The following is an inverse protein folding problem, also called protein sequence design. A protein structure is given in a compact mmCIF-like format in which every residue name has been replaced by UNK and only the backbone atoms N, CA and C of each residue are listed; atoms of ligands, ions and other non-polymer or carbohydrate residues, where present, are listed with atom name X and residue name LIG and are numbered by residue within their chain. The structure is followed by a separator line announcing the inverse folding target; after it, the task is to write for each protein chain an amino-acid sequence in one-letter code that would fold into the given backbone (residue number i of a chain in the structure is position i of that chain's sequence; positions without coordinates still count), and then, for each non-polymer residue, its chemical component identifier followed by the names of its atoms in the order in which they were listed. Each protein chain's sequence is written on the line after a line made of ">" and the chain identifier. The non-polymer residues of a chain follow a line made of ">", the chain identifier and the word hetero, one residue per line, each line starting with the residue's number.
data_IF_488184265065
#
_entry.id   IF_488184265065
#
_cell.length_a   1.000
_cell.length_b   1.000
_cell.length_c   1.000
_cell.angle_alpha   90.00
_cell.angle_beta   90.00
_cell.angle_gamma   90.00
#
_symmetry.space_group_name_H-M   'P 1'
#
loop_
_entity.id
_entity.type
_entity.pdbx_description
1 polymer ?
#
# COMPACT_ATOMS: atom_id res chain seq x y z
N UNK A 1 8.46 -16.89 -10.21
CA UNK A 1 9.40 -15.93 -10.16
C UNK A 1 8.79 -14.56 -9.76
N UNK A 2 8.49 -13.63 -8.83
CA UNK A 2 8.23 -13.12 -8.14
C UNK A 2 9.11 -11.50 -8.88
N UNK A 3 8.74 -11.14 -10.20
CA UNK A 3 9.77 -9.76 -10.42
C UNK A 3 9.83 -8.90 -9.35
N UNK A 4 11.39 -8.75 -9.27
CA UNK A 4 11.52 -7.62 -8.44
C UNK A 4 10.79 -6.60 -8.96
N UNK A 5 9.99 -5.56 -8.21
CA UNK A 5 9.67 -4.56 -8.62
C UNK A 5 10.42 -3.29 -8.25
N UNK A 6 10.71 -2.60 -9.44
CA UNK A 6 11.67 -1.29 -9.87
C UNK A 6 11.12 -0.56 -10.03
N UNK A 7 11.64 0.93 -9.78
CA UNK A 7 11.44 2.13 -9.92
C UNK A 7 12.35 3.05 -10.62
N UNK A 8 11.95 3.26 -12.22
CA UNK A 8 13.38 4.20 -12.78
C UNK A 8 13.18 5.81 -11.93
N UNK A 9 14.53 5.88 -11.89
CA UNK A 9 14.85 7.34 -11.72
C UNK A 9 14.20 8.53 -12.65
N UNK A 10 13.33 8.30 -13.36
CA UNK A 10 12.49 9.20 -13.93
C UNK A 10 11.50 9.25 -13.77
N UNK A 11 10.82 8.25 -13.58
CA UNK A 11 9.80 8.12 -12.81
C UNK A 11 9.35 8.61 -11.50
N UNK A 12 10.71 8.25 -10.57
CA UNK A 12 10.45 8.73 -8.97
C UNK A 12 10.86 10.21 -9.39
N UNK A 13 10.99 11.13 -9.81
CA UNK A 13 11.00 12.84 -10.34
C UNK A 13 9.72 13.11 -10.79
N UNK A 14 9.59 12.01 -12.00
CA UNK A 14 7.73 12.79 -12.54
C UNK A 14 7.04 12.55 -11.12
N UNK A 15 7.03 11.66 -10.36
CA UNK A 15 5.76 11.61 -9.51
C UNK A 15 6.07 12.47 -7.90
N UNK A 16 7.43 12.87 -8.48
CA UNK A 16 7.86 13.27 -6.47
C UNK A 16 8.21 15.11 -6.71
N UNK A 17 8.25 15.52 -8.33
CA UNK A 17 8.61 16.72 -8.81
C UNK A 17 8.39 17.76 -7.68
N UNK A 18 7.13 18.30 -7.66
CA UNK A 18 6.15 18.50 -6.72
C UNK A 18 5.82 18.43 -5.27
N UNK A 19 5.41 17.53 -4.84
CA UNK A 19 5.54 16.75 -3.52
C UNK A 19 6.96 17.20 -2.61
N UNK A 20 8.06 16.83 -3.01
CA UNK A 20 9.36 16.84 -2.49
C UNK A 20 9.89 18.00 -3.14
N UNK A 21 9.83 19.01 -3.83
CA UNK A 21 10.23 20.10 -4.18
C UNK A 21 11.45 19.91 -5.18
N UNK A 22 11.53 18.97 -5.70
CA UNK A 22 12.57 18.24 -6.38
C UNK A 22 12.95 19.53 -7.83
N UNK A 23 14.36 19.64 -7.70
CA UNK A 23 14.77 19.96 -9.23
C UNK A 23 15.89 19.22 -9.84
N UNK A 24 15.80 18.48 -10.80
CA UNK A 24 16.86 17.98 -11.41
C UNK A 24 18.28 18.59 -12.14
N UNK A 25 19.31 18.51 -11.75
CA UNK A 25 20.40 19.61 -11.84
C UNK A 25 21.25 19.04 -12.58
N UNK A 26 22.33 17.33 -12.93
CA UNK A 26 22.81 17.06 -13.14
C UNK A 26 22.79 15.49 -13.29
N UNK A 27 22.97 14.90 -14.15
CA UNK A 27 22.88 13.14 -14.81
C UNK A 27 21.84 12.84 -15.50
N UNK A 28 21.34 13.78 -16.32
CA UNK A 28 19.62 13.36 -16.95
C UNK A 28 20.01 12.45 -17.85
N UNK A 29 20.99 11.77 -18.24
CA UNK A 29 21.21 10.47 -18.98
C UNK A 29 21.06 9.11 -18.12
N UNK A 30 20.59 9.38 -17.05
CA UNK A 30 20.41 8.37 -16.00
C UNK A 30 19.37 7.83 -15.70
N UNK A 31 18.11 8.49 -15.91
CA UNK A 31 16.92 8.20 -16.01
C UNK A 31 16.02 7.03 -15.51
N UNK A 32 17.04 6.23 -16.50
CA UNK A 32 16.72 4.31 -16.66
C UNK A 32 17.22 3.76 -15.43
N UNK A 33 18.08 4.56 -14.67
CA UNK A 33 18.58 3.55 -13.28
C UNK A 33 17.45 3.43 -12.29
N UNK A 34 17.23 2.05 -11.84
CA UNK A 34 16.45 1.58 -11.02
C UNK A 34 16.44 2.03 -9.27
N UNK A 35 15.67 1.84 -8.80
CA UNK A 35 15.54 1.97 -7.23
C UNK A 35 14.44 1.04 -7.09
N UNK A 36 15.60 0.02 -6.37
CA UNK A 36 14.43 -1.49 -5.85
C UNK A 36 14.93 -1.46 -4.34
N UNK A 37 15.22 -0.65 -3.44
CA UNK A 37 14.78 -0.64 -2.10
C UNK A 37 14.19 0.57 -1.60
N UNK A 38 13.52 -0.09 -0.78
CA UNK A 38 12.08 0.91 -0.27
C UNK A 38 12.69 2.02 0.66
N UNK A 39 14.21 1.79 1.28
CA UNK A 39 14.59 2.52 2.11
C UNK A 39 15.91 3.92 1.88
N UNK A 40 16.52 4.53 2.10
CA UNK A 40 17.18 6.16 2.13
C UNK A 40 18.74 5.31 2.43
N UNK A 41 19.75 6.14 2.10
CA UNK A 41 21.07 5.77 2.61
C UNK A 41 21.41 7.30 2.85
N UNK A 42 22.30 7.65 4.15
CA UNK A 42 22.60 8.71 4.44
C UNK A 42 24.49 8.44 4.14
N UNK A 43 24.85 8.98 3.53
CA UNK A 43 26.68 8.97 2.94
C UNK A 43 27.84 9.34 3.53
N UNK A 44 27.24 9.67 5.22
CA UNK A 44 28.13 10.26 6.12
C UNK A 44 29.82 9.52 5.98
N UNK A 45 29.59 8.50 6.38
CA UNK A 45 30.57 7.60 6.77
C UNK A 45 31.21 6.83 5.13
N UNK A 46 30.36 7.32 3.89
CA UNK A 46 31.14 6.90 3.01
C UNK A 46 32.38 7.87 2.28
N UNK A 47 31.29 9.09 2.59
CA UNK A 47 31.95 10.54 2.16
C UNK A 47 33.50 10.87 3.04
N UNK A 48 33.41 9.70 4.66
CA UNK A 48 34.91 10.21 5.23
C UNK A 48 35.95 8.58 4.77
N UNK A 49 35.15 7.63 3.40
CA UNK A 49 36.55 6.87 2.70
C UNK A 49 36.10 5.26 3.37
N UNK A 50 34.94 5.17 4.26
CA UNK A 50 34.12 3.89 5.49
C UNK A 50 33.11 3.03 3.89
N UNK A 51 33.12 2.49 3.38
CA UNK A 51 32.34 1.49 2.10
C UNK A 51 32.04 0.41 2.60
N UNK A 52 31.99 0.10 3.86
CA UNK A 52 31.29 -1.79 4.35
C UNK A 52 30.18 -0.70 4.29
N UNK A 53 29.32 -1.91 3.96
CA UNK A 53 27.82 -1.98 3.75
C UNK A 53 27.16 -0.52 2.86
N UNK A 54 28.14 -0.19 1.82
CA UNK A 54 27.17 0.79 1.26
C UNK A 54 26.26 0.29 0.39
N UNK A 55 25.12 1.32 0.56
CA UNK A 55 23.80 0.95 -0.23
C UNK A 55 23.31 1.05 -1.58
N UNK A 56 24.00 0.66 -2.27
CA UNK A 56 23.94 0.46 -4.01
C UNK A 56 22.52 0.82 -4.94
N UNK A 57 21.72 0.12 -3.94
CA UNK A 57 20.24 0.04 -4.59
C UNK A 57 18.98 1.08 -4.19
N UNK A 58 19.58 1.95 -3.15
CA UNK A 58 18.87 2.91 -2.29
C UNK A 58 18.97 4.54 -3.08
N UNK A 59 17.71 5.45 -2.67
CA UNK A 59 18.25 6.82 -2.96
C UNK A 59 18.99 7.05 -2.21
N UNK A 60 20.13 8.44 -2.52
CA UNK A 60 20.82 8.76 -1.28
C UNK A 60 20.76 9.78 -0.85
N UNK A 61 20.88 10.68 0.08
CA UNK A 61 20.41 11.70 0.83
C UNK A 61 21.57 12.69 1.49
N UNK A 62 21.77 13.77 0.54
CA UNK A 62 22.72 14.80 1.23
C UNK A 62 22.17 15.84 1.92
N UNK A 63 22.35 15.61 3.39
CA UNK A 63 21.74 16.55 4.57
C UNK A 63 23.22 17.83 4.83
N UNK A 64 22.14 18.44 5.48
CA UNK A 64 23.22 19.18 6.34
C UNK A 64 24.74 19.08 6.81
N UNK A 65 24.53 17.25 7.68
CA UNK A 65 26.08 16.35 8.30
C UNK A 65 26.93 16.65 7.16
N UNK A 66 26.49 15.89 6.07
CA UNK A 66 27.10 15.84 4.95
C UNK A 66 27.74 16.91 4.07
N UNK A 67 26.79 18.05 3.74
CA UNK A 67 27.12 18.88 3.15
C UNK A 67 28.35 19.37 3.81
N UNK A 68 28.42 20.20 5.26
CA UNK A 68 29.05 20.29 6.20
C UNK A 68 30.46 19.77 6.43
N UNK A 69 30.26 18.14 6.23
CA UNK A 69 31.49 17.57 6.33
C UNK A 69 32.22 18.11 4.84
N UNK A 70 31.70 17.61 3.93
CA UNK A 70 32.32 18.03 2.97
C UNK A 70 32.97 19.38 2.73
N UNK A 71 32.13 20.52 3.10
CA UNK A 71 33.17 22.09 3.21
C UNK A 71 34.08 22.56 4.17
N UNK A 72 34.19 21.35 5.07
CA UNK A 72 35.05 21.57 6.03
C UNK A 72 36.57 20.90 5.39
N UNK A 73 36.23 20.07 4.93
CA UNK A 73 38.03 19.63 3.93
C UNK A 73 38.24 20.16 3.03
N UNK A 74 39.69 20.69 2.91
CA UNK A 74 40.69 21.28 2.31
C UNK A 74 39.81 20.60 0.01
N UNK A 75 40.44 21.60 -0.33
CA UNK A 75 39.76 21.47 -1.85
C UNK A 75 40.16 19.90 -2.54
N UNK A 76 41.64 19.91 -2.65
CA UNK A 76 42.08 18.51 -2.40
C UNK A 76 41.70 17.31 -2.18
N UNK A 77 41.11 17.23 -0.52
CA UNK A 77 40.39 16.21 0.23
C UNK A 77 38.90 15.88 -0.26
N UNK A 78 38.50 17.30 -0.21
CA UNK A 78 36.84 17.18 -1.02
C UNK A 78 36.84 16.22 -1.84
N UNK A 79 37.96 17.14 -3.48
CA UNK A 79 37.63 15.73 -4.66
C UNK A 79 37.70 14.50 -4.28
N UNK A 80 38.80 14.36 -3.71
CA UNK A 80 39.19 12.86 -3.36
C UNK A 80 38.03 12.20 -3.25
N UNK A 81 37.35 12.34 -2.07
CA UNK A 81 36.35 12.35 -1.13
C UNK A 81 34.89 11.91 -2.22
N UNK A 82 34.45 12.89 -3.32
CA UNK A 82 33.80 13.30 -3.65
C UNK A 82 33.72 12.36 -5.38
N UNK A 83 35.30 12.04 -5.53
CA UNK A 83 35.38 11.06 -6.38
C UNK A 83 35.36 9.71 -5.63
N UNK A 84 36.27 9.43 -5.09
CA UNK A 84 35.99 7.73 -4.56
C UNK A 84 34.13 7.52 -3.96
N UNK A 85 33.78 8.48 -3.58
CA UNK A 85 32.34 8.31 -3.21
C UNK A 85 31.36 8.52 -4.74
N UNK A 86 31.36 8.75 -5.89
CA UNK A 86 31.19 8.76 -6.67
C UNK A 86 31.34 7.33 -7.86
N UNK A 87 32.44 6.45 -7.36
CA UNK A 87 32.71 5.67 -7.96
C UNK A 87 31.98 4.01 -7.76
N UNK A 88 31.30 4.55 -6.71
CA UNK A 88 30.27 3.30 -6.15
C UNK A 88 29.01 3.15 -7.43
N UNK A 89 28.25 2.37 -7.70
CA UNK A 89 26.61 2.45 -8.13
C UNK A 89 25.98 2.59 -7.18
N UNK A 90 25.03 3.91 -7.40
CA UNK A 90 24.04 4.26 -6.97
C UNK A 90 22.71 4.88 -7.82
N UNK A 91 21.74 4.61 -7.61
CA UNK A 91 20.43 5.16 -8.55
C UNK A 91 20.29 6.80 -8.86
N UNK A 92 20.42 7.24 -7.34
CA UNK A 92 20.14 8.61 -7.34
C UNK A 92 20.17 9.78 -6.20
N UNK A 93 20.93 10.66 -6.07
CA UNK A 93 21.57 11.53 -4.94
C UNK A 93 20.16 12.86 -4.92
N UNK A 94 19.84 12.54 -3.93
CA UNK A 94 18.96 14.24 -3.34
C UNK A 94 19.51 15.05 -2.31
N UNK A 95 20.06 16.17 -2.56
CA UNK A 95 20.84 17.55 -1.63
C UNK A 95 19.41 17.85 -1.51
N UNK A 96 18.91 18.05 0.22
CA UNK A 96 18.23 18.05 0.81
C UNK A 96 18.34 19.73 1.52
N UNK A 97 17.19 20.72 1.71
CA UNK A 97 17.80 22.12 2.00
C UNK A 97 18.02 23.02 1.47
N UNK A 98 18.12 22.88 0.08
CA UNK A 98 18.40 23.75 -1.12
C UNK A 98 19.77 23.93 -1.81
N UNK A 99 20.27 23.06 -0.53
CA UNK A 99 21.90 23.02 -0.86
C UNK A 99 22.52 22.56 -2.22
N UNK A 100 23.61 23.50 -2.33
CA UNK A 100 23.83 23.67 -3.91
C UNK A 100 25.07 22.61 -3.70
N UNK A 101 24.98 20.96 -4.81
CA UNK A 101 26.07 20.90 -5.08
C UNK A 101 27.64 20.77 -5.65
N UNK A 102 28.54 20.43 -4.87
CA UNK A 102 29.86 21.58 -5.48
C UNK A 102 29.85 21.45 -7.08
N UNK A 103 30.67 22.22 -7.49
CA UNK A 103 30.66 22.15 -9.05
C UNK A 103 31.46 21.08 -9.71
N UNK A 104 32.31 20.14 -8.97
CA UNK A 104 33.21 19.28 -9.08
C UNK A 104 32.16 17.64 -9.12
N UNK A 105 31.09 18.05 -7.75
CA UNK A 105 30.16 17.13 -7.85
C UNK A 105 29.18 16.86 -9.49
N UNK A 106 28.97 17.80 -9.73
CA UNK A 106 27.99 18.27 -11.04
C UNK A 106 28.78 17.70 -12.32
N UNK A 107 29.78 17.74 -12.10
CA UNK A 107 30.65 17.81 -13.26
C UNK A 107 30.72 16.18 -13.23
N UNK A 108 30.93 15.42 -12.21
CA UNK A 108 31.54 14.28 -12.36
C UNK A 108 30.01 13.26 -12.61
N UNK A 109 29.25 13.65 -11.97
CA UNK A 109 27.69 13.23 -11.72
C UNK A 109 27.34 13.03 -13.46
N UNK A 110 27.41 14.14 -14.06
CA UNK A 110 27.20 13.99 -15.58
C UNK A 110 27.73 13.06 -16.15
N UNK A 111 28.93 13.11 -16.00
CA UNK A 111 30.17 12.01 -16.86
C UNK A 111 29.47 10.60 -16.38
N UNK A 112 29.26 10.72 -15.27
CA UNK A 112 29.06 8.51 -14.99
C UNK A 112 27.07 9.21 -15.29
N UNK A 113 26.42 9.71 -15.89
CA UNK A 113 25.01 9.78 -15.59
C UNK A 113 24.19 9.67 -14.62
N UNK A 114 24.92 10.11 -13.38
CA UNK A 114 24.15 9.85 -12.41
C UNK A 114 23.35 10.65 -11.83
N UNK A 115 22.24 10.75 -11.98
CA UNK A 115 20.85 11.76 -11.16
C UNK A 115 20.82 12.23 -10.44
N UNK A 116 21.26 13.46 -10.05
CA UNK A 116 21.37 14.58 -8.85
C UNK A 116 20.26 15.59 -8.63
N UNK A 117 19.62 15.69 -7.52
CA UNK A 117 18.42 16.02 -7.61
C UNK A 117 18.32 17.16 -6.47
N UNK A 118 17.69 18.45 -6.50
CA UNK A 118 18.23 19.44 -4.73
C UNK A 118 17.25 19.38 -4.80
N UNK A 119 16.21 19.52 -3.56
CA UNK A 119 14.92 19.30 -2.40
C UNK A 119 15.22 21.24 -1.77
N UNK A 120 14.36 21.88 -1.50
CA UNK A 120 14.32 23.06 -0.71
C UNK A 120 13.67 22.72 0.06
N UNK A 121 13.19 21.39 0.77
CA UNK A 121 13.04 20.68 1.52
C UNK A 121 13.79 20.14 3.15
N UNK A 122 13.69 20.46 4.10
CA UNK A 122 14.52 19.53 5.09
C UNK A 122 14.24 18.29 4.94
N UNK A 123 15.53 18.05 5.07
CA UNK A 123 16.45 16.82 5.07
C UNK A 123 15.06 15.45 5.48
N UNK A 124 14.73 15.75 6.80
CA UNK A 124 13.76 14.90 6.96
C UNK A 124 12.20 14.49 6.22
N UNK A 125 11.51 15.54 5.96
CA UNK A 125 10.51 15.51 5.14
C UNK A 125 10.44 14.79 3.80
N UNK A 126 12.01 15.45 3.41
CA UNK A 126 12.45 14.69 2.10
C UNK A 126 12.39 13.13 2.43
N UNK A 127 13.13 12.61 3.47
CA UNK A 127 13.54 11.20 3.54
C UNK A 127 11.95 10.47 3.68
N UNK A 128 10.80 11.36 4.87
CA UNK A 128 10.05 10.56 4.51
C UNK A 128 8.56 10.72 3.41
N UNK A 129 8.96 11.84 2.92
CA UNK A 129 8.39 11.23 1.39
C UNK A 129 9.16 10.45 0.49
N UNK A 130 9.99 10.11 0.59
CA UNK A 130 10.54 9.26 -0.44
C UNK A 130 10.55 7.79 0.03
N UNK A 131 11.08 7.36 1.43
CA UNK A 131 10.28 6.43 2.18
C UNK A 131 8.52 5.79 1.63
N UNK A 132 7.79 6.68 1.69
CA UNK A 132 6.43 6.90 1.55
C UNK A 132 6.05 6.10 0.40
N UNK A 133 6.51 6.86 -0.53
CA UNK A 133 6.39 6.91 -2.20
C UNK A 133 7.46 5.13 -2.53
N UNK A 134 7.99 5.40 -2.18
CA UNK A 134 8.99 3.45 -2.32
C UNK A 134 8.73 3.03 -2.00
N UNK A 135 7.81 3.00 -0.76
CA UNK A 135 7.16 1.94 -0.27
C UNK A 135 5.71 1.65 -0.93
N UNK A 136 5.17 2.58 -1.12
CA UNK A 136 4.21 2.44 -1.89
C UNK A 136 4.12 1.53 -3.54
N UNK A 137 5.29 2.06 -4.16
CA UNK A 137 5.65 1.72 -5.20
C UNK A 137 6.30 -0.05 -5.73
N UNK A 138 7.45 0.09 -4.33
CA UNK A 138 8.21 -1.31 -4.15
C UNK A 138 7.63 -2.25 -3.72
N UNK A 139 6.52 -2.27 -2.97
CA UNK A 139 5.40 -2.80 -2.00
C UNK A 139 5.18 -4.37 -2.49
N UNK A 140 5.20 -5.14 -1.66
CA UNK A 140 4.78 -6.79 -2.37
C UNK A 140 3.49 -6.64 -2.73
N UNK A 141 3.11 -7.01 -3.52
CA UNK A 141 1.97 -7.38 -3.85
C UNK A 141 1.36 -8.63 -4.46
N UNK A 142 -0.31 -9.14 -4.32
CA UNK A 142 -1.13 -10.32 -5.17
C UNK A 142 -2.40 -9.82 -5.37
N UNK A 143 -2.52 -10.47 -6.62
CA UNK A 143 -4.25 -10.58 -7.29
C UNK A 143 -4.56 -11.21 -6.75
N UNK A 144 -6.14 -11.19 -6.06
CA UNK A 144 -6.88 -12.06 -6.06
C UNK A 144 -8.53 -11.85 -6.66
N UNK A 145 -8.70 -12.76 -6.78
CA UNK A 145 -10.09 -12.69 -7.41
C UNK A 145 -11.38 -12.18 -6.48
N UNK A 146 -12.04 -11.42 -6.65
CA UNK A 146 -13.28 -11.39 -5.65
C UNK A 146 -13.71 -9.60 -5.91
N UNK A 147 -14.96 -9.30 -4.43
CA UNK A 147 -14.78 -7.57 -4.78
C UNK A 147 -15.06 -6.86 -3.43
N UNK A 148 -13.80 -6.13 -3.33
CA UNK A 148 -13.38 -5.21 -2.03
C UNK A 148 -14.34 -4.10 -2.21
N UNK A 149 -15.07 -4.10 -0.72
CA UNK A 149 -15.83 -2.98 -0.73
C UNK A 149 -16.19 -2.36 1.10
N UNK A 150 -15.84 -1.17 1.36
CA UNK A 150 -16.02 -0.34 2.41
C UNK A 150 -17.18 -0.55 3.26
N UNK A 151 -17.69 -1.46 4.01
CA UNK A 151 -18.99 -1.44 4.54
C UNK A 151 -19.03 -0.88 6.06
N UNK A 152 -19.35 0.75 6.09
CA UNK A 152 -19.42 1.13 7.42
C UNK A 152 -18.49 1.50 7.65
N UNK A 153 -17.36 1.99 6.81
CA UNK A 153 -15.61 1.76 7.50
C UNK A 153 -15.03 0.83 7.54
N UNK A 154 -15.59 -0.72 7.46
CA UNK A 154 -14.85 -2.01 7.35
C UNK A 154 -14.59 -2.34 6.10
N UNK A 155 -13.26 -2.56 5.53
CA UNK A 155 -13.03 -3.25 4.29
C UNK A 155 -12.92 -4.68 4.09
N UNK A 156 -14.17 -5.16 3.18
CA UNK A 156 -14.59 -6.35 3.15
C UNK A 156 -14.14 -6.79 2.18
N UNK A 157 -13.27 -7.86 2.09
CA UNK A 157 -12.94 -9.04 0.70
C UNK A 157 -14.31 -9.69 0.46
N UNK A 158 -15.21 -9.37 -0.37
CA UNK A 158 -15.97 -10.40 -0.87
C UNK A 158 -15.42 -11.56 -1.83
N UNK A 159 -15.74 -12.65 -1.69
CA UNK A 159 -15.17 -13.95 -2.12
C UNK A 159 -16.02 -14.88 -2.25
N UNK A 160 -15.91 -15.89 -2.75
CA UNK A 160 -16.82 -16.95 -3.99
C UNK A 160 -16.57 -16.73 -5.40
N UNK A 161 -17.30 -18.90 -5.88
CA UNK A 161 -17.30 -19.04 -6.52
C UNK A 161 -17.91 -17.99 -7.74
N UNK A 162 -17.37 -18.35 -9.28
CA UNK A 162 -18.43 -17.30 -10.31
C UNK A 162 -19.25 -17.63 -10.30
N UNK A 163 -20.37 -16.47 -10.35
CA UNK A 163 -21.59 -16.66 -10.00
C UNK A 163 -22.51 -16.83 -9.33
N UNK A 164 -21.81 -16.96 -7.76
CA UNK A 164 -22.18 -17.11 -6.78
C UNK A 164 -23.08 -15.69 -6.20
N UNK A 165 -23.15 -14.20 -6.91
CA UNK A 165 -23.56 -13.03 -7.05
C UNK A 165 -22.81 -12.15 -6.05
N UNK A 166 -21.49 -12.04 -6.04
CA UNK A 166 -20.33 -11.35 -5.32
C UNK A 166 -20.64 -9.83 -5.98
N UNK A 167 -20.91 -9.55 -7.36
CA UNK A 167 -21.05 -8.39 -7.94
C UNK A 167 -22.17 -7.90 -7.08
N UNK A 168 -23.56 -8.67 -7.48
CA UNK A 168 -24.73 -8.43 -7.20
C UNK A 168 -24.33 -7.89 -5.59
N UNK A 169 -24.32 -8.87 -4.89
CA UNK A 169 -23.74 -7.93 -3.40
C UNK A 169 -23.41 -6.61 -3.35
N UNK A 170 -22.05 -6.88 -3.78
CA UNK A 170 -21.61 -5.72 -3.78
C UNK A 170 -22.33 -4.39 -4.14
N UNK A 171 -23.15 -4.18 -5.12
CA UNK A 171 -23.88 -3.26 -5.46
C UNK A 171 -24.89 -3.18 -4.79
N UNK A 172 -25.77 -4.09 -4.21
CA UNK A 172 -26.63 -3.88 -3.26
C UNK A 172 -26.19 -3.11 -2.34
N UNK A 173 -24.97 -3.57 -1.50
CA UNK A 173 -24.24 -2.61 -0.09
C UNK A 173 -24.25 -1.27 -1.25
N UNK A 174 -23.37 -1.02 -2.20
CA UNK A 174 -23.45 0.71 -2.87
C UNK A 174 -24.64 1.04 -2.53
N UNK A 175 -25.83 0.64 -3.02
CA UNK A 175 -27.25 1.27 -2.36
C UNK A 175 -27.33 1.71 -1.54
N UNK A 176 -27.10 1.04 -0.23
CA UNK A 176 -27.25 1.09 0.75
C UNK A 176 -26.15 2.04 1.30
N UNK A 177 -24.96 2.90 0.64
CA UNK A 177 -24.21 4.02 1.13
C UNK A 177 -22.94 3.50 1.13
N UNK A 178 -22.51 2.17 1.08
CA UNK A 178 -20.76 1.40 0.68
C UNK A 178 -20.49 1.92 0.00
N UNK A 179 -19.20 1.63 -0.06
CA UNK A 179 -18.13 2.08 -0.92
C UNK A 179 -17.53 0.92 -2.17
N UNK A 180 -17.13 1.35 -3.43
CA UNK A 180 -16.48 -0.17 -3.99
C UNK A 180 -15.35 0.54 -4.10
N UNK A 181 -14.29 -0.40 -3.67
CA UNK A 181 -12.54 -0.22 -3.79
C UNK A 181 -12.28 -1.35 -5.34
N UNK A 182 -13.06 -2.15 -5.47
CA UNK A 182 -12.80 -2.85 -7.08
C UNK A 182 -13.81 -4.09 -6.90
N UNK A 183 -13.76 -4.38 -7.97
CA UNK A 183 -14.41 -5.43 -8.99
C UNK A 183 -13.68 -6.56 -9.59
N UNK A 184 -13.93 -7.98 -9.61
CA UNK A 184 -13.24 -8.93 -9.78
C UNK A 184 -11.76 -9.37 -9.67
N UNK A 185 -10.84 -8.47 -10.08
CA UNK A 185 -9.54 -8.21 -9.59
C UNK A 185 -9.22 -7.41 -8.82
N UNK A 186 -8.86 -7.54 -7.36
CA UNK A 186 -8.60 -6.82 -6.66
C UNK A 186 -6.65 -7.38 -6.19
N UNK A 187 -6.23 -6.13 -6.44
CA UNK A 187 -4.90 -5.98 -5.81
C UNK A 187 -4.50 -6.05 -4.76
N UNK A 188 -3.70 -6.59 -3.83
CA UNK A 188 -3.07 -6.34 -2.49
C UNK A 188 -2.25 -6.04 -2.21
N UNK A 189 -1.17 -5.07 -1.34
CA UNK A 189 -0.44 -4.69 -1.04
C UNK A 189 -0.23 -4.67 0.28
N UNK A 190 0.99 -4.88 1.04
CA UNK A 190 1.49 -4.96 1.70
C UNK A 190 2.86 -3.13 2.07
N UNK A 191 2.21 -2.41 2.13
CA UNK A 191 3.09 -0.96 1.94
C UNK A 191 3.84 -1.05 3.47
N UNK A 192 4.26 -1.88 4.13
CA UNK A 192 4.78 -1.43 5.60
C UNK A 192 3.63 -1.41 6.42
N UNK A 193 4.17 -1.69 7.73
CA UNK A 193 3.15 -1.61 9.03
C UNK A 193 2.13 -3.19 9.26
N UNK A 194 0.81 -2.87 10.16
CA UNK A 194 0.12 -4.38 10.44
C UNK A 194 -1.14 -4.79 9.64
N UNK A 195 -1.12 -3.94 8.56
CA UNK A 195 -2.18 -3.75 7.52
C UNK A 195 -2.01 -3.98 6.22
N UNK A 196 -3.06 -5.11 5.46
CA UNK A 196 -2.99 -5.09 3.87
C UNK A 196 -3.97 -3.96 3.49
N UNK A 197 -3.40 -3.10 2.43
CA UNK A 197 -4.21 -2.62 1.11
C UNK A 197 -4.41 -3.09 0.22
N UNK A 198 -6.26 -2.97 0.49
CA UNK A 198 -6.83 -3.37 -1.05
C UNK A 198 -6.85 -2.17 -2.15
N UNK A 199 -7.00 -2.56 -3.43
CA UNK A 199 -7.40 -1.34 -4.36
C UNK A 199 -7.74 -2.42 -6.15
N UNK A 200 -8.08 -1.71 -6.96
CA UNK A 200 -8.61 -2.16 -8.21
C UNK A 200 -7.08 -2.63 -8.72
N UNK A 201 -6.71 -3.39 -9.69
CA UNK A 201 -5.36 -3.98 -9.96
C UNK A 201 -4.66 -2.65 -11.26
N UNK A 202 -6.00 -1.80 -12.28
CA UNK A 202 -5.40 -0.69 -12.81
C UNK A 202 -6.51 0.22 -12.64
N UNK A 203 -6.27 1.40 -13.28
CA UNK A 203 -6.65 2.84 -12.50
C UNK A 203 -7.98 3.19 -13.30
N UNK A 204 -7.44 2.40 -14.80
CA UNK A 204 -9.11 2.13 -15.60
C UNK A 204 -10.18 1.49 -15.33
N UNK A 205 -10.15 0.49 -13.76
CA UNK A 205 -10.82 -0.10 -13.38
C UNK A 205 -11.88 0.27 -12.63
N UNK A 206 -11.24 1.77 -11.87
CA UNK A 206 -11.78 2.75 -10.50
C UNK A 206 -13.69 2.85 -11.06
N UNK A 207 -13.84 2.46 -10.19
CA UNK A 207 -15.52 3.08 -9.92
C UNK A 207 -16.51 1.53 -10.95
N UNK A 208 -15.28 0.77 -11.96
CA UNK A 208 -16.26 0.02 -12.81
C UNK A 208 -16.37 -1.16 -12.06
N UNK A 209 -18.04 -1.81 -12.03
CA UNK A 209 -18.72 -3.34 -11.76
C UNK A 209 -18.95 -3.41 -12.92
N UNK A 210 -19.07 -5.19 -13.32
CA UNK A 210 -19.80 -6.13 -14.12
C UNK A 210 -20.40 -6.80 -13.84
N UNK A 211 -22.07 -6.76 -14.27
CA UNK A 211 -22.91 -7.28 -13.85
C UNK A 211 -23.81 -7.81 -14.87
N UNK A 212 -23.99 -8.93 -14.65
CA UNK A 212 -24.71 -9.98 -16.14
C UNK A 212 -25.99 -9.28 -16.05
N UNK A 213 -26.33 -9.33 -17.54
CA UNK A 213 -27.28 -8.87 -17.97
C UNK A 213 -27.58 -7.72 -17.91
N UNK A 214 -26.89 -6.69 -17.60
CA UNK A 214 -27.01 -4.95 -17.62
C UNK A 214 -25.04 -4.77 -18.24
N UNK A 215 -23.96 -5.65 -18.24
CA UNK A 215 -22.55 -5.13 -18.94
C UNK A 215 -22.27 -4.20 -17.58
N UNK A 216 -21.18 -3.48 -17.96
CA UNK A 216 -20.50 -2.51 -17.36
C UNK A 216 -20.71 -1.25 -16.81
N UNK A 217 -20.86 -1.34 -15.34
CA UNK A 217 -21.38 0.13 -15.67
C UNK A 217 -20.34 1.15 -14.35
N UNK A 218 -20.57 2.38 -14.06
CA UNK A 218 -19.98 3.24 -13.43
C UNK A 218 -20.65 3.35 -12.39
N UNK A 219 -20.12 3.06 -11.01
CA UNK A 219 -20.71 3.71 -9.40
C UNK A 219 -20.80 4.99 -9.24
N UNK A 220 -19.48 5.22 -9.67
CA UNK A 220 -19.44 6.61 -9.60
C UNK A 220 -20.36 7.66 -10.16
N UNK A 221 -20.90 7.59 -11.17
CA UNK A 221 -21.84 8.01 -12.17
C UNK A 221 -22.93 7.70 -11.55
N UNK A 222 -23.56 6.59 -10.83
CA UNK A 222 -24.64 6.13 -10.48
C UNK A 222 -24.86 6.61 -9.46
N UNK A 223 -24.21 6.83 -8.71
CA UNK A 223 -24.32 7.25 -7.09
C UNK A 223 -23.42 7.92 -5.59
N UNK A 224 -22.43 8.63 -6.86
CA UNK A 224 -21.69 9.85 -6.76
C UNK A 224 -20.87 9.20 -6.08
N UNK A 225 -19.75 10.06 -6.25
CA UNK A 225 -18.30 10.44 -5.58
C UNK A 225 -18.21 9.39 -4.46
N UNK A 226 -18.98 9.34 -3.32
CA UNK A 226 -19.18 8.57 -1.98
C UNK A 226 -19.14 6.89 -1.97
N UNK A 227 -20.06 6.54 -3.49
CA UNK A 227 -19.75 5.43 -3.60
C UNK A 227 -18.36 4.45 -4.06
N UNK A 228 -17.43 5.22 -3.70
CA UNK A 228 -15.94 4.71 -4.17
C UNK A 228 -15.03 5.51 -3.66
N UNK A 229 -13.99 4.11 -3.44
CA UNK A 229 -12.52 4.46 -2.81
C UNK A 229 -11.43 3.69 -3.62
N UNK A 230 -10.42 4.69 -3.77
CA UNK A 230 -9.30 4.15 -4.93
C UNK A 230 -8.33 2.77 -3.85
N UNK A 231 -8.95 2.67 -2.51
CA UNK A 231 -7.91 2.41 -1.83
C UNK A 231 -8.97 1.78 -0.27
N UNK A 232 -8.41 0.39 0.39
CA UNK A 232 -9.16 0.73 1.96
C UNK A 232 -8.18 -0.68 2.35
N UNK A 233 -7.83 -0.55 3.72
CA UNK A 233 -7.79 -1.46 4.22
C UNK A 233 -8.75 -2.85 4.28
N UNK A 234 -7.47 -3.94 4.20
CA UNK A 234 -8.32 -5.49 4.41
C UNK A 234 -8.38 -5.48 5.55
N UNK A 235 -9.73 -5.67 6.29
CA UNK A 235 -10.10 -5.50 7.75
C UNK A 235 -11.04 -7.45 8.26
N UNK A 236 -11.48 -7.65 6.99
CA UNK A 236 -12.37 -9.08 6.85
C UNK A 236 -12.69 -9.67 5.95
N UNK A 237 -12.37 -10.89 5.79
CA UNK A 237 -12.61 -11.91 4.79
C UNK A 237 -14.13 -12.33 4.51
N UNK A 238 -14.63 -12.04 3.73
CA UNK A 238 -16.47 -13.00 3.90
C UNK A 238 -16.47 -13.91 2.47
N UNK A 239 -16.43 -15.35 2.94
CA UNK A 239 -16.42 -15.96 1.53
C UNK A 239 -18.24 -16.68 1.37
N UNK A 240 -18.53 -16.27 0.30
CA UNK A 240 -19.83 -16.43 -0.31
C UNK A 240 -20.11 -17.72 -0.63
N UNK A 241 -20.73 -18.96 -0.14
CA UNK A 241 -20.73 -20.16 -0.60
C UNK A 241 -22.50 -20.47 -0.92
N UNK A 242 -22.68 -21.37 -2.02
CA UNK A 242 -23.93 -21.73 -2.41
C UNK A 242 -24.44 -22.79 -1.08
N UNK A 243 -25.77 -22.33 -0.75
CA UNK A 243 -25.83 -23.49 0.26
C UNK A 243 -26.24 -25.06 0.13
N UNK A 244 -26.34 -25.10 -1.34
CA UNK A 244 -26.06 -26.91 -1.98
C UNK A 244 -25.09 -27.30 -1.55
N UNK A 245 -23.91 -26.63 -1.38
CA UNK A 245 -22.83 -27.12 -0.67
C UNK A 245 -22.46 -27.51 0.57
N UNK A 246 -22.84 -28.85 1.13
CA UNK A 246 -23.21 -28.96 2.23
C UNK A 246 -21.96 -28.24 3.60
N UNK A 247 -22.96 -26.76 4.03
CA UNK A 247 -22.48 -26.25 4.98
C UNK A 247 -22.73 -27.07 6.07
N UNK A 248 -21.93 -27.25 6.46
CA UNK A 248 -21.47 -28.05 8.38
C UNK A 248 -21.04 -26.59 8.97
N UNK A 249 -22.01 -25.56 9.07
CA UNK A 249 -21.81 -24.59 9.60
C UNK A 249 -21.73 -24.86 11.21
N UNK A 250 -20.81 -24.75 11.63
CA UNK A 250 -20.62 -25.03 13.13
C UNK A 250 -21.50 -23.89 14.48
N UNK A 251 -22.60 -24.33 14.56
CA UNK A 251 -23.37 -23.77 15.36
C UNK A 251 -22.67 -23.07 16.35
N UNK A 252 -21.73 -23.45 17.05
CA UNK A 252 -20.62 -23.02 18.37
C UNK A 252 -19.75 -21.18 17.49
N UNK A 253 -20.40 -20.20 17.66
CA UNK A 253 -19.46 -18.77 17.27
C UNK A 253 -18.27 -18.14 18.10
N UNK A 254 -17.86 -19.44 18.58
CA UNK A 254 -16.17 -19.24 19.27
C UNK A 254 -15.35 -19.50 19.35
N UNK A 255 -15.05 -20.37 17.62
CA UNK A 255 -13.55 -19.88 16.92
C UNK A 255 -13.62 -18.81 15.58
N UNK A 256 -13.13 -17.75 15.88
CA UNK A 256 -12.68 -17.45 14.49
C UNK A 256 -12.04 -17.89 13.35
N UNK A 257 -12.64 -18.28 12.19
CA UNK A 257 -11.65 -18.46 11.06
C UNK A 257 -10.85 -17.45 10.52
N UNK A 258 -9.99 -17.83 10.06
CA UNK A 258 -9.05 -16.48 9.46
C UNK A 258 -8.53 -16.82 8.33
N UNK A 259 -8.17 -15.80 7.19
CA UNK A 259 -7.89 -16.28 6.07
C UNK A 259 -6.48 -15.55 5.31
N UNK A 260 -5.57 -16.40 5.13
CA UNK A 260 -4.21 -16.15 4.90
C UNK A 260 -3.87 -15.19 4.00
N UNK A 261 -3.37 -13.53 3.64
CA UNK A 261 -2.92 -13.27 2.72
C UNK A 261 -2.04 -12.44 2.69
N UNK A 262 -0.70 -12.40 1.50
CA UNK A 262 0.52 -11.85 1.98
C UNK A 262 0.88 -12.48 3.27
N UNK A 263 0.98 -13.67 3.78
CA UNK A 263 1.51 -13.91 4.87
C UNK A 263 0.69 -13.06 6.51
N UNK A 264 -0.29 -12.40 5.97
CA UNK A 264 -1.04 -11.96 7.48
C UNK A 264 -2.06 -13.01 6.95
N UNK A 265 -2.59 -13.20 8.78
CA UNK A 265 -4.50 -13.88 8.92
C UNK A 265 -5.15 -13.00 9.10
N UNK A 266 -6.14 -13.00 7.96
CA UNK A 266 -7.21 -11.50 8.46
C UNK A 266 -8.53 -12.40 9.15
N UNK A 267 -8.95 -12.17 9.63
CA UNK A 267 -10.60 -12.67 9.99
C UNK A 267 -11.40 -12.92 8.81
N UNK A 268 -12.28 -13.94 8.85
CA UNK A 268 -12.63 -14.83 8.26
C UNK A 268 -14.26 -15.30 8.46
N UNK A 269 -15.27 -15.13 7.65
CA UNK A 269 -16.46 -15.70 8.00
C UNK A 269 -17.12 -16.06 6.32
N UNK A 270 -17.41 -17.20 6.85
CA UNK A 270 -18.35 -18.20 5.45
C UNK A 270 -20.21 -18.04 5.53
N UNK A 271 -20.46 -17.29 4.52
CA UNK A 271 -21.89 -16.74 4.55
C UNK A 271 -22.43 -17.61 3.62
N UNK A 272 -23.64 -18.33 3.95
CA UNK A 272 -24.61 -18.76 3.00
C UNK A 272 -25.22 -17.82 1.71
N UNK A 273 -25.21 -18.59 0.64
CA UNK A 273 -25.98 -17.84 -0.14
C UNK A 273 -27.34 -18.97 -0.83
N UNK A 274 -28.47 -18.08 -0.82
CA UNK A 274 -29.67 -19.13 -0.82
C UNK A 274 -31.04 -17.90 -1.69
N UNK A 275 -31.38 -18.54 -2.55
CA UNK A 275 -32.61 -17.61 -2.83
C UNK A 275 -33.57 -17.22 -1.95
N UNK A 276 -34.00 -15.88 -2.54
CA UNK A 276 -35.10 -14.84 -1.35
C UNK A 276 -34.25 -14.61 -0.10
N UNK A 277 -32.92 -14.80 0.19
CA UNK A 277 -32.15 -14.37 1.47
C UNK A 277 -31.19 -13.35 0.53
N UNK A 278 -31.53 -12.02 1.27
CA UNK A 278 -30.26 -10.60 0.96
C UNK A 278 -29.07 -10.94 1.09
N UNK A 279 -28.11 -11.67 0.33
CA UNK A 279 -26.65 -11.67 1.08
C UNK A 279 -26.16 -10.48 1.54
N UNK A 280 -26.09 -9.22 0.66
CA UNK A 280 -25.43 -7.94 0.83
C UNK A 280 -25.96 -7.39 2.63
N UNK A 281 -27.24 -7.90 3.11
CA UNK A 281 -28.08 -7.75 4.51
C UNK A 281 -26.87 -8.76 5.20
N UNK A 282 -25.99 -9.70 4.91
CA UNK A 282 -25.84 -10.65 5.63
C UNK A 282 -24.64 -9.78 5.69
N UNK A 283 -23.50 -9.59 4.40
CA UNK A 283 -21.88 -9.18 5.23
C UNK A 283 -22.40 -7.84 5.40
N UNK A 284 -23.04 -6.87 5.54
CA UNK A 284 -23.41 -5.93 6.69
C UNK A 284 -23.38 -5.62 7.72
N UNK A 285 -24.40 -7.30 8.27
CA UNK A 285 -24.55 -7.27 9.98
C UNK A 285 -23.33 -7.78 10.11
N UNK A 286 -22.22 -8.83 9.50
CA UNK A 286 -20.73 -9.41 9.68
C UNK A 286 -20.02 -8.24 9.91
N UNK A 287 -19.97 -6.80 8.76
CA UNK A 287 -18.96 -6.51 9.17
C UNK A 287 -19.39 -5.20 10.58
N UNK A 288 -20.45 -5.28 11.24
CA UNK A 288 -21.22 -4.58 11.77
C UNK A 288 -20.57 -5.14 13.50
N UNK A 289 -20.76 -6.64 13.87
CA UNK A 289 -20.33 -7.67 14.66
C UNK A 289 -19.02 -7.15 14.26
N UNK A 290 -18.31 -7.93 13.51
CA UNK A 290 -16.55 -7.26 13.48
C UNK A 290 -16.25 -6.09 13.88
N UNK A 291 -16.88 -5.33 13.65
CA UNK A 291 -16.66 -3.68 14.10
C UNK A 291 -16.77 -3.67 15.32
N UNK A 292 -17.79 -4.03 16.24
CA UNK A 292 -18.20 -4.05 17.71
C UNK A 292 -17.57 -4.99 18.19
N UNK A 293 -17.13 -6.29 17.91
CA UNK A 293 -15.71 -6.86 18.63
C UNK A 293 -14.63 -5.94 18.30
N UNK A 294 -13.87 -5.70 17.71
CA UNK A 294 -12.87 -4.95 17.90
C UNK A 294 -12.76 -3.99 18.84
N UNK A 295 -14.18 -2.95 18.91
CA UNK A 295 -14.63 -2.01 20.19
C UNK A 295 -14.55 -2.92 21.17
N UNK A 296 -14.33 -4.12 21.53
CA UNK A 296 -14.60 -4.68 22.68
C UNK A 296 -15.92 -5.05 23.14
N UNK A 297 -16.50 -4.80 22.46
CA UNK A 297 -18.13 -5.07 22.64
C UNK A 297 -18.53 -6.48 21.79
N UNK A 298 -18.44 -7.57 22.69
CA UNK A 298 -18.94 -8.40 21.98
C UNK A 298 -20.25 -9.14 22.89
N UNK A 299 -22.02 -8.83 21.56
CA UNK A 299 -22.67 -9.03 22.11
C UNK A 299 -23.31 -10.59 22.24
N UNK A 300 -22.19 -11.98 21.83
CA UNK A 300 -22.76 -12.78 21.91
C UNK A 300 -22.14 -13.22 23.65
N UNK A 301 -20.78 -12.96 24.05
CA UNK A 301 -20.59 -13.17 25.69
C UNK A 301 -21.33 -12.03 26.44
N UNK A 302 -22.01 -11.07 26.37
CA UNK A 302 -23.08 -10.54 26.93
C UNK A 302 -24.59 -11.13 27.26
N UNK A 303 -24.87 -12.07 26.02
CA UNK A 303 -25.73 -12.86 26.17
C UNK A 303 -25.16 -13.95 26.66
N UNK A 304 -24.48 -15.02 26.58
CA UNK A 304 -23.64 -15.54 27.25
C UNK A 304 -23.57 -15.27 28.87
N UNK A 305 -23.23 -14.35 29.34
CA UNK A 305 -22.94 -14.63 30.67
C UNK A 305 -24.92 -13.54 31.22
N UNK A 306 -25.33 -13.43 30.47
CA UNK A 306 -26.72 -13.22 30.85
C UNK A 306 -27.45 -14.22 30.97
N UNK A 307 -27.05 -15.42 30.13
CA UNK A 307 -27.78 -16.82 30.07
C UNK A 307 -27.71 -17.17 31.28
N UNK A 308 -26.03 -17.48 31.69
CA UNK A 308 -25.53 -18.06 32.33
C UNK A 308 -26.27 -17.66 33.93
N UNK A 309 -26.16 -16.67 34.21
CA UNK A 309 -26.52 -15.73 35.50
C UNK A 309 -28.08 -15.72 35.26
N UNK A 310 -28.95 -16.28 34.63
CA UNK A 310 -30.23 -17.01 34.50
C UNK A 310 -29.93 -18.73 34.72
N UNK A 311 -28.73 -19.06 34.66
CA UNK A 311 -29.03 -20.64 34.85
C UNK A 311 -28.48 -21.32 36.10
N UNK A 312 -27.58 -20.10 36.48
CA UNK A 312 -26.76 -20.20 37.95
C UNK A 312 -28.08 -19.66 38.98
N UNK A 313 -29.09 -20.44 39.94
CA UNK A 313 -29.56 -19.75 40.98
C UNK A 313 -28.95 -19.65 41.97
N UNK A 314 -28.92 -18.80 42.86
CA UNK A 314 -27.93 -18.52 44.40
C UNK A 314 -28.80 -19.32 44.85
#
# INVERSE_FOLDING_TARGET
>A
MTKSKSVSVARFFKDNEKSLKLQWVSGRNGGDREITEGSIQRPGLALAGFFDYFADKRVHIIGMAEYAYLNSLPEQERANAISKYLEEYMPCIVFARGLSPDPLFIELSNDIGLPVFISSMVTYHVINGIIIYLERELSPSITVVGNLVEVQGTGVLIRGASGVGKSECALALIRRGCALIADDVVKISHPGGPSLIGSAAMEEMFGFIEIRGLGLINVIQLFGVSAFRERKEIDLVITLKSWDQELKIERTGLESETYRLLGFDIPHITLPVAPGRETANLVEIAAQEFRMRSLGLHAGKVLNEAIIKRITPH
#
